data_IF_042234591951
#
_entry.id   IF_042234591951
#
_cell.length_a   1.000
_cell.length_b   1.000
_cell.length_c   1.000
_cell.angle_alpha   90.00
_cell.angle_beta   90.00
_cell.angle_gamma   90.00
#
_symmetry.space_group_name_H-M   'P 1'
#
loop_
_entity.id
_entity.type
_entity.pdbx_description
1 polymer ?
#
# COMPACT_ATOMS: atom_id res chain seq x y z
N UNK A 1 -2.24 9.16 -24.52
CA UNK A 1 -1.96 8.44 -23.46
C UNK A 1 -1.10 8.97 -22.51
N UNK A 2 -2.15 9.91 -21.41
CA UNK A 2 -1.27 9.84 -20.25
C UNK A 2 -1.14 8.82 -19.47
N UNK A 3 -0.12 8.23 -19.03
CA UNK A 3 0.10 7.27 -18.02
C UNK A 3 -0.45 7.33 -16.76
N UNK A 4 -1.36 5.72 -16.21
CA UNK A 4 -2.02 5.32 -15.19
C UNK A 4 -1.10 6.31 -14.44
N UNK A 5 -2.14 7.11 -13.25
CA UNK A 5 -1.41 7.52 -12.20
C UNK A 5 -0.97 6.39 -11.12
N UNK A 6 0.52 6.73 -10.88
CA UNK A 6 0.80 5.97 -9.40
C UNK A 6 -0.09 5.75 -8.48
N UNK A 7 0.09 4.74 -7.81
CA UNK A 7 -0.49 4.20 -6.44
C UNK A 7 0.20 4.97 -5.51
N UNK A 8 -0.05 5.91 -4.22
CA UNK A 8 0.81 6.31 -3.17
C UNK A 8 1.51 5.63 -2.65
N UNK A 9 2.84 5.30 -2.59
CA UNK A 9 3.78 3.96 -2.05
C UNK A 9 4.54 4.43 -0.90
N UNK A 10 4.15 3.78 -0.15
CA UNK A 10 4.89 3.84 1.41
C UNK A 10 4.33 2.37 2.48
N UNK A 11 4.75 1.48 3.15
CA UNK A 11 4.58 1.19 3.87
C UNK A 11 4.74 2.84 5.21
N UNK A 12 4.16 3.05 5.58
CA UNK A 12 4.57 4.05 6.81
C UNK A 12 4.88 3.39 8.15
N UNK A 13 6.08 4.36 8.99
CA UNK A 13 6.13 3.77 10.09
C UNK A 13 5.34 4.22 10.89
N UNK A 14 5.01 3.29 12.04
CA UNK A 14 3.80 4.11 12.78
C UNK A 14 3.92 5.60 13.38
N UNK A 15 2.62 5.91 12.93
CA UNK A 15 2.64 7.37 13.25
C UNK A 15 2.46 7.81 14.56
N UNK A 16 2.91 8.74 14.78
CA UNK A 16 2.44 9.17 16.59
C UNK A 16 0.75 9.88 16.41
N UNK A 17 0.15 9.70 17.85
CA UNK A 17 -1.04 10.01 17.78
C UNK A 17 -1.29 11.44 17.22
N UNK A 18 -1.97 11.54 16.70
CA UNK A 18 -3.24 12.39 16.31
C UNK A 18 -3.83 12.49 17.64
N UNK A 19 -3.72 14.07 18.21
CA UNK A 19 -4.12 14.71 19.68
C UNK A 19 -5.50 14.40 19.51
N UNK A 20 -6.08 13.62 20.67
CA UNK A 20 -7.28 13.20 21.29
C UNK A 20 -8.40 14.30 20.69
N UNK A 21 -9.16 14.75 19.76
CA UNK A 21 -9.77 14.82 18.79
C UNK A 21 -11.46 15.94 19.83
N UNK A 22 -11.20 14.96 21.27
CA UNK A 22 -12.23 14.92 22.03
C UNK A 22 -12.19 16.63 22.91
N UNK A 23 -11.13 16.85 23.31
CA UNK A 23 -10.91 17.93 24.79
C UNK A 23 -10.96 19.57 24.65
N UNK A 24 -11.46 19.79 23.44
CA UNK A 24 -11.59 21.53 23.59
C UNK A 24 -12.56 22.08 22.90
N UNK A 25 -13.05 23.40 23.01
CA UNK A 25 -14.01 24.11 22.61
C UNK A 25 -13.64 24.11 20.81
N UNK A 26 -14.35 23.22 19.84
CA UNK A 26 -13.52 23.00 18.40
C UNK A 26 -13.18 21.95 18.85
N UNK A 27 -14.35 21.00 18.95
CA UNK A 27 -14.62 19.42 18.75
C UNK A 27 -14.20 19.24 17.49
N UNK A 28 -13.55 18.01 16.95
CA UNK A 28 -12.89 17.49 15.45
C UNK A 28 -14.73 17.40 14.99
N UNK A 29 -14.69 17.74 14.04
CA UNK A 29 -16.03 16.92 12.87
C UNK A 29 -15.51 16.47 11.90
N UNK A 30 -16.31 15.41 11.26
CA UNK A 30 -16.64 15.45 10.17
C UNK A 30 -16.10 16.29 8.88
N UNK A 31 -15.57 16.34 7.99
CA UNK A 31 -15.18 17.29 7.17
C UNK A 31 -15.03 16.62 5.45
N UNK A 32 -15.26 17.45 4.59
CA UNK A 32 -15.29 17.20 2.90
C UNK A 32 -14.04 17.85 2.52
N UNK A 33 -12.95 17.66 1.48
CA UNK A 33 -12.16 18.63 0.36
C UNK A 33 -12.48 18.33 -0.45
N UNK A 34 -13.12 19.31 -1.52
CA UNK A 34 -13.13 18.77 -3.18
C UNK A 34 -11.92 19.30 -3.91
N UNK A 35 -11.35 18.89 -4.60
CA UNK A 35 -10.63 18.94 -5.84
C UNK A 35 -10.62 19.19 -6.68
N UNK A 36 -10.05 20.20 -7.45
CA UNK A 36 -10.57 20.75 -8.64
C UNK A 36 -10.28 19.42 -9.82
N UNK A 37 -9.24 18.19 -9.51
CA UNK A 37 -9.19 17.07 -10.03
C UNK A 37 -9.46 16.03 -9.78
N UNK A 38 -9.59 15.01 -10.31
CA UNK A 38 -9.72 13.90 -9.68
C UNK A 38 -8.54 13.61 -8.69
N UNK A 39 -9.00 12.53 -7.78
CA UNK A 39 -8.08 11.89 -6.35
C UNK A 39 -7.69 11.02 -7.18
N UNK A 40 -6.45 10.51 -6.43
CA UNK A 40 -5.70 9.30 -6.82
C UNK A 40 -5.04 8.76 -5.23
N UNK A 41 -5.38 6.92 -5.44
CA UNK A 41 -4.69 6.37 -4.59
C UNK A 41 -5.27 6.28 -3.33
N UNK A 42 -4.50 5.65 -2.10
CA UNK A 42 -4.55 6.21 -1.02
C UNK A 42 -4.36 7.75 -0.17
N UNK A 43 -4.47 8.01 0.39
CA UNK A 43 -4.14 9.37 1.23
C UNK A 43 -2.99 8.82 2.25
N UNK A 44 -2.15 9.70 2.65
CA UNK A 44 -1.10 9.31 3.55
C UNK A 44 -1.13 10.82 4.72
N UNK A 45 -1.31 9.85 6.16
CA UNK A 45 -1.38 11.17 7.40
C UNK A 45 0.17 10.90 7.48
N UNK A 46 0.83 12.34 7.94
CA UNK A 46 2.05 12.40 8.55
C UNK A 46 1.58 13.27 9.38
N UNK A 47 1.84 13.00 10.75
CA UNK A 47 1.76 14.19 11.88
C UNK A 47 -0.01 14.76 11.60
N UNK A 48 0.17 16.51 11.86
CA UNK A 48 -1.07 16.84 11.35
C UNK A 48 -1.88 17.09 9.84
N UNK A 49 -0.51 16.70 9.24
CA UNK A 49 -1.37 16.47 7.56
C UNK A 49 -1.59 15.43 7.22
N UNK A 50 -2.94 15.34 6.20
CA UNK A 50 -3.14 14.55 5.53
C UNK A 50 -2.40 14.86 3.62
N UNK A 51 -1.65 14.05 2.86
CA UNK A 51 -1.19 14.67 1.98
C UNK A 51 -2.25 13.85 0.87
N UNK A 52 -2.77 14.20 0.15
CA UNK A 52 -3.33 13.92 -1.02
C UNK A 52 -3.08 14.06 -2.46
N UNK A 53 -2.77 13.03 -2.90
CA UNK A 53 -2.54 13.64 -4.53
C UNK A 53 -3.52 13.45 -5.78
N UNK A 54 -3.75 14.76 -6.20
CA UNK A 54 -4.94 15.35 -7.82
C UNK A 54 -3.41 16.32 -8.74
N UNK A 55 -2.65 14.77 -9.77
CA UNK A 55 -1.54 15.69 -10.11
C UNK A 55 -0.39 16.11 -9.38
N UNK A 56 -0.89 17.39 -8.80
CA UNK A 56 -0.01 18.04 -7.32
C UNK A 56 -0.33 16.72 -6.38
N UNK A 57 0.62 17.16 -4.98
CA UNK A 57 0.36 16.86 -3.88
C UNK A 57 -0.45 17.95 -2.93
N UNK A 58 -1.39 17.80 -2.61
CA UNK A 58 -2.19 18.83 -1.59
C UNK A 58 -2.33 18.27 0.06
N UNK A 59 -1.72 19.31 0.68
CA UNK A 59 -1.33 18.94 2.06
C UNK A 59 -2.94 19.33 3.11
N UNK A 60 -3.54 18.90 3.94
CA UNK A 60 -4.75 19.24 4.49
C UNK A 60 -4.58 18.73 5.71
N UNK A 61 -4.94 20.04 6.69
CA UNK A 61 -5.14 19.71 7.67
C UNK A 61 -6.09 19.09 8.39
N UNK A 62 -5.42 18.27 9.35
CA UNK A 62 -6.61 16.67 9.78
C UNK A 62 -7.81 17.23 10.55
N UNK A 63 -7.34 18.08 11.42
CA UNK A 63 -8.58 18.73 12.12
C UNK A 63 -9.75 19.68 11.14
N UNK A 64 -9.14 19.91 10.59
CA UNK A 64 -10.07 20.97 10.10
C UNK A 64 -10.45 20.96 8.29
N UNK A 65 -9.72 20.27 7.59
CA UNK A 65 -9.89 19.72 6.29
C UNK A 65 -9.86 21.27 5.52
N UNK A 66 -9.24 22.16 6.05
CA UNK A 66 -8.20 23.16 5.12
C UNK A 66 -7.05 22.59 4.58
N UNK A 67 -6.74 23.04 3.27
CA UNK A 67 -5.65 23.01 2.29
C UNK A 67 -4.46 24.35 3.19
N UNK A 68 -3.20 23.48 3.09
CA UNK A 68 -2.49 23.90 4.21
C UNK A 68 -1.38 24.49 2.62
N UNK A 69 -1.14 23.90 1.64
CA UNK A 69 -0.64 24.26 0.66
C UNK A 69 -0.65 22.95 -0.44
N UNK A 70 -0.62 23.02 -1.80
CA UNK A 70 -0.34 22.05 -2.61
C UNK A 70 1.12 22.43 -3.54
N UNK A 71 1.64 21.64 -4.26
CA UNK A 71 3.03 21.46 -4.51
C UNK A 71 2.38 21.80 -6.10
N UNK A 72 3.66 22.59 -6.77
CA UNK A 72 3.63 23.47 -7.79
C UNK A 72 3.76 22.41 -9.15
N UNK A 73 4.76 21.24 -9.04
CA UNK A 73 4.95 20.47 -10.02
C UNK A 73 3.98 19.18 -9.62
N UNK A 74 4.07 18.46 -10.55
CA UNK A 74 2.37 17.29 -11.00
C UNK A 74 3.59 16.16 -10.04
N UNK A 75 3.13 15.53 -9.43
CA UNK A 75 3.56 14.30 -8.65
C UNK A 75 3.37 12.70 -9.11
N UNK A 76 4.05 12.39 -10.07
CA UNK A 76 3.27 11.29 -10.59
C UNK A 76 3.89 10.31 -9.92
N UNK A 77 5.32 10.37 -9.18
CA UNK A 77 5.55 9.55 -8.04
C UNK A 77 5.99 10.21 -6.89
N UNK A 78 5.49 9.38 -5.86
CA UNK A 78 5.85 10.39 -4.67
C UNK A 78 5.65 9.57 -3.34
N UNK A 79 6.59 9.81 -2.35
CA UNK A 79 7.11 9.41 -0.92
C UNK A 79 6.75 9.93 -0.19
N UNK A 80 5.85 10.39 0.81
CA UNK A 80 5.89 10.94 2.19
C UNK A 80 6.66 10.19 3.51
N UNK A 81 7.32 10.71 4.20
CA UNK A 81 8.10 10.21 5.61
C UNK A 81 8.82 11.38 5.94
N UNK A 82 8.67 10.97 7.21
CA UNK A 82 9.56 12.37 8.04
C UNK A 82 9.65 13.36 8.05
N UNK A 83 8.16 13.64 7.89
CA UNK A 83 8.32 15.50 7.62
C UNK A 83 8.52 15.90 6.03
N UNK A 84 9.16 15.11 5.21
CA UNK A 84 9.53 15.26 4.02
C UNK A 84 8.54 14.66 2.81
N UNK A 85 8.36 15.50 1.74
CA UNK A 85 7.51 15.27 0.01
C UNK A 85 8.70 14.86 -0.57
N UNK A 86 9.04 13.44 -1.32
CA UNK A 86 9.10 12.99 -2.18
C UNK A 86 9.28 13.01 -3.35
N UNK A 87 9.30 13.54 -4.49
CA UNK A 87 8.44 13.11 -5.80
C UNK A 87 9.09 13.22 -6.97
N UNK A 88 8.35 13.04 -7.95
CA UNK A 88 8.84 13.34 -9.21
C UNK A 88 7.85 13.54 -10.50
N UNK A 89 8.26 14.74 -11.31
CA UNK A 89 7.25 15.17 -12.36
C UNK A 89 8.31 14.51 -13.91
N UNK A 90 8.00 13.06 -14.32
CA UNK A 90 8.23 13.17 -15.43
C UNK A 90 9.90 12.63 -14.89
N UNK A 91 11.16 13.24 -15.77
CA UNK A 91 12.41 12.68 -15.06
C UNK A 91 12.59 14.09 -14.02
N UNK A 92 12.23 14.63 -13.89
CA UNK A 92 12.69 16.01 -12.48
C UNK A 92 12.25 14.86 -11.19
N UNK A 93 13.18 15.05 -10.17
CA UNK A 93 13.23 14.89 -9.15
C UNK A 93 13.33 15.60 -8.04
N UNK A 94 12.66 16.29 -7.28
CA UNK A 94 12.28 16.74 -6.48
C UNK A 94 11.86 16.54 -4.73
N UNK A 95 12.40 17.86 -3.54
CA UNK A 95 12.00 17.07 -1.70
C UNK A 95 11.60 18.46 -1.66
N UNK A 96 10.37 18.19 -1.02
CA UNK A 96 9.83 19.67 -0.10
C UNK A 96 9.76 19.05 1.16
N UNK A 97 9.70 19.96 1.92
CA UNK A 97 8.93 20.19 3.41
C UNK A 97 7.83 19.82 3.35
N UNK A 98 7.44 18.96 4.15
CA UNK A 98 6.39 18.64 4.57
C UNK A 98 5.13 19.25 5.38
N UNK A 99 5.80 20.24 5.93
CA UNK A 99 4.88 21.35 6.44
C UNK A 99 4.20 22.59 6.00
N UNK A 100 5.50 22.55 5.10
CA UNK A 100 4.82 23.90 4.13
C UNK A 100 5.48 24.10 2.61
N UNK A 101 5.51 22.77 2.33
CA UNK A 101 5.83 22.95 0.91
C UNK A 101 7.09 23.43 0.37
N UNK A 102 7.97 23.92 1.14
CA UNK A 102 8.94 24.66 0.41
C UNK A 102 9.90 23.45 0.06
N UNK A 103 10.43 24.13 -1.08
CA UNK A 103 11.70 22.85 -2.17
C UNK A 103 12.59 23.21 -1.74
N UNK A 104 13.00 21.78 -0.99
CA UNK A 104 14.58 21.66 -0.74
C UNK A 104 15.71 21.37 -1.62
N UNK A 105 15.28 20.29 -2.59
CA UNK A 105 16.23 20.06 -3.37
C UNK A 105 15.34 19.34 -4.96
N UNK A 106 15.94 19.95 -6.15
CA UNK A 106 15.51 19.49 -7.54
C UNK A 106 17.04 19.07 -8.50
N UNK A 107 16.28 18.16 -9.09
CA UNK A 107 17.52 17.48 -10.04
C UNK A 107 16.53 16.76 -11.13
N UNK A 108 17.52 16.29 -12.07
CA UNK A 108 17.11 16.13 -13.55
C UNK A 108 17.95 14.77 -13.57
N UNK A 109 16.68 13.61 -13.95
CA UNK A 109 17.20 11.95 -14.17
C UNK A 109 17.45 12.00 -15.54
N UNK A 110 17.96 11.00 -15.65
CA UNK A 110 18.50 10.46 -17.73
C UNK A 110 16.96 9.98 -18.30
N UNK A 111 16.08 9.80 -17.79
CA UNK A 111 14.60 8.82 -17.78
C UNK A 111 13.08 8.90 -16.94
N UNK A 112 12.64 9.30 -17.44
CA UNK A 112 11.27 9.19 -16.96
C UNK A 112 11.12 8.19 -15.45
N UNK A 113 10.63 8.99 -14.31
CA UNK A 113 10.69 7.89 -12.95
C UNK A 113 9.75 7.37 -13.03
N UNK A 114 9.67 5.80 -12.73
CA UNK A 114 7.81 5.21 -12.47
C UNK A 114 7.75 4.86 -11.31
N UNK A 115 8.69 5.06 -10.63
CA UNK A 115 8.54 4.31 -9.23
C UNK A 115 9.82 4.82 -8.17
N UNK A 116 8.76 5.59 -7.07
CA UNK A 116 9.92 6.61 -6.34
C UNK A 116 9.46 5.86 -4.77
N UNK A 117 10.26 5.40 -4.31
CA UNK A 117 10.04 5.05 -2.49
C UNK A 117 11.70 5.03 -1.54
N UNK A 118 11.09 5.42 -0.49
CA UNK A 118 11.95 5.97 0.84
C UNK A 118 12.42 5.17 1.96
N UNK A 119 13.08 4.38 2.72
CA UNK A 119 13.26 4.43 3.43
C UNK A 119 14.87 4.78 4.14
N UNK A 120 14.48 5.24 5.37
CA UNK A 120 15.77 5.72 6.47
C UNK A 120 17.02 6.88 5.68
N UNK A 121 16.48 7.59 5.05
CA UNK A 121 17.55 8.52 4.52
C UNK A 121 17.60 8.32 3.42
N UNK A 122 17.02 7.45 2.36
CA UNK A 122 17.58 6.71 1.21
C UNK A 122 16.28 6.92 0.01
N UNK A 123 16.36 7.54 -0.73
CA UNK A 123 15.14 7.89 -2.04
C UNK A 123 15.62 6.68 -3.13
N UNK A 124 14.73 5.75 -3.51
CA UNK A 124 14.72 4.99 -4.53
C UNK A 124 14.04 5.32 -5.78
N UNK A 125 14.66 5.36 -6.67
CA UNK A 125 13.96 5.48 -7.84
C UNK A 125 14.52 4.24 -9.13
N UNK A 126 13.22 4.31 -10.03
CA UNK A 126 13.18 3.37 -10.95
C UNK A 126 12.85 4.13 -12.15
N UNK A 127 13.88 4.31 -13.30
CA UNK A 127 13.39 4.87 -14.54
C UNK A 127 13.55 3.96 -15.44
N UNK A 128 12.54 4.46 -16.68
CA UNK A 128 12.14 4.30 -18.19
C UNK A 128 13.58 2.97 -18.32
N UNK A 129 13.84 2.10 -19.08
CA UNK A 129 15.06 1.43 -19.84
C UNK A 129 15.56 0.62 -18.86
N UNK A 130 15.08 0.60 -17.89
CA UNK A 130 15.74 -0.32 -16.58
C UNK A 130 16.91 -0.43 -15.59
N UNK A 131 16.89 1.13 -15.22
CA UNK A 131 17.51 2.36 -14.45
C UNK A 131 17.17 2.06 -13.10
N UNK A 132 17.86 1.64 -12.25
CA UNK A 132 17.44 1.53 -11.05
C UNK A 132 18.15 3.00 -10.09
N UNK A 133 18.42 3.78 -9.49
CA UNK A 133 19.01 4.63 -8.75
C UNK A 133 18.76 5.11 -7.42
N UNK A 134 20.01 5.38 -6.63
CA UNK A 134 19.21 5.79 -4.72
C UNK A 134 19.72 7.22 -4.57
N UNK A 135 19.62 7.86 -3.64
CA UNK A 135 20.08 9.06 -3.45
C UNK A 135 19.66 9.65 -2.38
N UNK A 136 20.64 10.19 -1.83
CA UNK A 136 20.30 11.01 -0.53
C UNK A 136 19.38 11.97 -0.58
N UNK A 137 18.20 11.39 0.81
CA UNK A 137 17.09 12.28 0.68
C UNK A 137 17.53 13.44 1.39
N UNK A 138 18.34 13.60 1.91
CA UNK A 138 18.65 14.93 2.72
C UNK A 138 19.21 16.44 1.00
N UNK A 139 19.46 15.64 0.29
CA UNK A 139 20.65 16.85 -0.40
C UNK A 139 20.40 16.20 -2.12
N UNK A 140 19.91 14.99 -1.89
CA UNK A 140 19.30 14.75 -3.61
C UNK A 140 20.33 14.19 -4.27
N UNK A 141 22.22 14.06 -3.56
CA UNK A 141 23.01 13.50 -4.17
C UNK A 141 22.77 12.15 -4.44
N UNK A 142 23.18 11.75 -5.84
CA UNK A 142 23.53 10.45 -6.40
C UNK A 142 24.45 9.71 -5.36
N UNK A 143 23.68 8.31 -4.75
CA UNK A 143 24.33 7.37 -4.09
C UNK A 143 25.18 6.44 -4.92
N UNK A 144 24.20 5.79 -5.41
CA UNK A 144 24.44 4.66 -6.50
C UNK A 144 23.91 4.63 -7.87
N UNK A 145 24.32 3.82 -8.89
CA UNK A 145 22.74 3.71 -10.18
C UNK A 145 23.25 1.98 -10.50
N UNK A 146 22.18 1.55 -10.65
CA UNK A 146 22.24 -0.16 -11.47
C UNK A 146 21.70 -0.13 -12.77
N UNK A 147 21.94 -0.55 -13.58
CA UNK A 147 21.22 -1.26 -14.71
C UNK A 147 20.97 -2.47 -15.37
N UNK A 148 19.87 -2.69 -16.12
CA UNK A 148 19.67 -4.33 -15.96
C UNK A 148 18.97 -4.71 -17.21
N UNK A 149 18.60 -6.18 -17.78
CA UNK A 149 17.84 -6.06 -18.82
C UNK A 149 16.08 -5.44 -17.90
N UNK A 150 15.50 -4.35 -18.44
CA UNK A 150 14.23 -4.27 -18.12
C UNK A 150 13.46 -5.74 -18.06
N UNK A 151 12.24 -5.36 -17.08
CA UNK A 151 11.34 -6.39 -16.76
C UNK A 151 10.03 -5.65 -17.81
N UNK A 152 8.75 -6.24 -18.15
CA UNK A 152 8.35 -5.60 -19.12
C UNK A 152 6.74 -4.55 -18.10
N UNK A 153 7.54 -4.17 -16.86
CA UNK A 153 6.48 -4.08 -16.41
C UNK A 153 7.01 -2.47 -15.94
N UNK A 154 7.00 -1.52 -16.07
CA UNK A 154 7.20 -0.59 -15.63
C UNK A 154 5.90 1.34 -15.05
N UNK A 155 5.91 -0.28 -13.93
CA UNK A 155 4.76 0.21 -12.76
C UNK A 155 5.34 0.43 -11.27
N UNK A 156 4.70 1.47 -10.30
CA UNK A 156 4.93 1.30 -9.25
C UNK A 156 5.36 -0.11 -8.26
N UNK A 157 4.07 -0.96 -8.95
CA UNK A 157 4.33 -2.33 -8.18
C UNK A 157 5.89 -2.75 -8.28
N UNK A 158 5.76 -2.85 -9.60
CA UNK A 158 7.21 -3.83 -10.35
C UNK A 158 8.48 -2.74 -9.90
N UNK A 159 8.33 -1.31 -9.19
CA UNK A 159 9.53 -0.94 -9.21
C UNK A 159 10.40 -1.35 -8.30
N UNK A 160 11.90 -0.82 -8.11
CA UNK A 160 12.76 -1.39 -6.96
C UNK A 160 11.67 -1.19 -5.55
N UNK A 161 12.05 -2.57 -4.65
CA UNK A 161 11.57 -2.05 -3.00
C UNK A 161 13.02 -1.68 -2.13
N UNK A 162 12.05 -1.30 -0.95
CA UNK A 162 13.43 -0.36 -0.34
C UNK A 162 12.79 -0.82 1.38
N UNK A 163 13.62 -2.03 2.13
CA UNK A 163 12.98 -1.82 3.21
C UNK A 163 14.59 -2.38 3.92
N UNK A 164 14.79 -1.72 5.47
CA UNK A 164 15.60 -2.05 6.47
C UNK A 164 16.91 -2.01 5.97
N UNK A 165 16.87 -0.97 5.03
CA UNK A 165 18.65 -0.74 4.30
C UNK A 165 18.92 -1.69 3.11
N UNK A 166 18.11 -2.40 2.85
CA UNK A 166 17.98 -3.49 1.68
C UNK A 166 17.18 -2.92 0.42
N UNK A 167 17.61 -3.16 -1.09
CA UNK A 167 16.86 -2.27 -2.09
C UNK A 167 16.61 -3.91 -2.78
N UNK A 168 15.46 -4.41 -3.22
CA UNK A 168 15.15 -5.00 -3.76
C UNK A 168 14.85 -4.83 -5.34
N UNK A 169 15.33 -5.73 -6.42
CA UNK A 169 15.51 -5.34 -7.76
C UNK A 169 15.24 -6.15 -8.89
N UNK A 170 14.56 -6.14 -9.17
CA UNK A 170 13.94 -6.87 -10.51
C UNK A 170 14.48 -6.94 -11.75
N UNK A 171 15.84 -7.73 -11.60
CA UNK A 171 16.47 -7.23 -13.42
C UNK A 171 17.33 -7.94 -13.61
N UNK A 172 17.55 -8.39 -14.74
CA UNK A 172 18.25 -9.71 -16.19
C UNK A 172 17.42 -11.04 -15.54
N UNK A 173 16.12 -10.90 -15.31
CA UNK A 173 15.61 -12.33 -15.00
C UNK A 173 15.65 -12.58 -13.42
N UNK A 174 16.51 -11.51 -12.27
CA UNK A 174 16.81 -11.95 -11.19
C UNK A 174 16.37 -11.01 -9.87
N UNK A 175 15.71 -11.73 -9.37
CA UNK A 175 15.78 -11.03 -7.84
C UNK A 175 16.73 -10.39 -7.18
N UNK A 176 17.48 -9.12 -7.03
CA UNK A 176 18.79 -8.74 -6.54
C UNK A 176 18.29 -8.33 -4.98
N UNK A 177 19.23 -8.20 -4.69
CA UNK A 177 19.55 -7.33 -2.89
C UNK A 177 20.57 -6.62 -3.29
N UNK A 178 20.44 -5.77 -2.70
CA UNK A 178 21.23 -4.41 -2.96
C UNK A 178 21.26 -3.54 -1.78
N UNK A 179 22.62 -3.14 -0.81
CA UNK A 179 22.64 -2.52 0.15
C UNK A 179 22.32 -0.99 -0.36
N UNK A 180 21.55 -0.48 0.63
CA UNK A 180 20.40 0.26 0.12
C UNK A 180 21.71 2.21 -0.07
N UNK A 181 23.13 1.94 0.71
CA UNK A 181 23.28 3.14 0.66
C UNK A 181 25.04 2.97 -0.27
N UNK A 182 25.49 1.64 -0.61
CA UNK A 182 26.54 1.25 -1.67
C UNK A 182 26.36 0.62 -2.96
N UNK A 183 24.94 0.07 -3.26
CA UNK A 183 24.48 -0.65 -4.27
C UNK A 183 24.61 -1.84 -4.35
N UNK A 184 26.23 -1.95 -3.28
CA UNK A 184 26.65 -3.58 -3.32
C UNK A 184 25.35 -4.62 -3.42
N UNK A 185 25.38 -5.64 -4.61
CA UNK A 185 24.46 -6.60 -4.12
C UNK A 185 25.27 -7.28 -2.85
N UNK A 186 24.14 -8.04 -1.95
CA UNK A 186 24.44 -8.79 -1.01
C UNK A 186 24.04 -10.21 -2.02
N UNK A 187 22.99 -10.68 -2.33
CA UNK A 187 22.73 -11.71 -2.98
C UNK A 187 21.54 -11.61 -4.68
N UNK A 188 21.49 -12.43 -5.31
CA UNK A 188 20.55 -12.58 -6.18
C UNK A 188 20.01 -14.13 -6.47
N UNK A 189 19.07 -13.88 -6.73
CA UNK A 189 17.87 -15.35 -6.99
C UNK A 189 17.53 -15.38 -8.42
N UNK A 190 17.33 -16.21 -9.23
CA UNK A 190 17.28 -16.43 -10.93
C UNK A 190 15.66 -16.74 -10.91
N UNK A 191 14.97 -15.85 -10.46
CA UNK A 191 13.31 -15.80 -10.39
C UNK A 191 12.93 -15.87 -11.63
N UNK A 192 13.52 -15.34 -12.47
CA UNK A 192 12.90 -15.43 -13.65
C UNK A 192 12.51 -14.10 -14.61
N UNK A 193 12.00 -14.11 -15.89
CA UNK A 193 11.61 -12.80 -16.36
C UNK A 193 9.83 -12.53 -16.28
N UNK A 194 9.36 -11.98 -16.75
CA UNK A 194 7.56 -11.34 -16.78
C UNK A 194 6.91 -12.71 -17.47
N UNK A 195 7.25 -13.48 -18.47
CA UNK A 195 6.80 -14.51 -18.83
C UNK A 195 6.74 -15.95 -17.37
N UNK A 196 8.08 -15.73 -16.78
CA UNK A 196 8.52 -16.84 -16.39
C UNK A 196 7.40 -16.50 -15.06
N UNK A 197 7.20 -15.64 -14.45
CA UNK A 197 6.57 -15.03 -13.48
C UNK A 197 4.83 -14.69 -13.88
N UNK A 198 4.62 -15.65 -14.67
CA UNK A 198 3.32 -15.13 -15.58
C UNK A 198 2.33 -14.23 -15.71
N UNK A 199 3.01 -13.62 -16.63
CA UNK A 199 2.90 -12.29 -16.92
C UNK A 199 2.46 -11.13 -16.20
N UNK A 200 2.77 -11.09 -14.98
CA UNK A 200 2.59 -9.99 -13.91
C UNK A 200 3.48 -9.90 -13.05
N UNK A 201 3.62 -8.77 -12.38
CA UNK A 201 4.95 -7.87 -11.69
C UNK A 201 5.08 -8.61 -10.17
N UNK A 202 6.03 -9.07 -10.01
CA UNK A 202 6.03 -9.67 -8.81
C UNK A 202 6.33 -9.09 -7.64
N UNK A 203 5.85 -9.10 -6.33
CA UNK A 203 5.82 -8.37 -5.13
C UNK A 203 6.36 -9.08 -4.06
N UNK A 204 6.61 -8.41 -3.18
CA UNK A 204 7.44 -9.30 -2.22
C UNK A 204 6.98 -8.31 -0.62
N UNK A 205 7.31 -8.94 0.43
CA UNK A 205 7.26 -8.53 1.72
C UNK A 205 8.42 -9.06 2.45
N UNK A 206 9.40 -8.22 3.26
CA UNK A 206 10.12 -8.58 4.38
C UNK A 206 9.50 -8.99 5.54
N UNK A 207 9.45 -9.37 6.41
CA UNK A 207 9.21 -10.53 7.53
C UNK A 207 10.12 -10.44 8.63
N UNK A 208 9.65 -10.05 10.45
CA UNK A 208 10.52 -10.43 11.19
C UNK A 208 10.81 -11.28 11.54
N UNK A 209 10.62 -12.82 10.62
CA UNK A 209 11.46 -14.14 10.83
C UNK A 209 12.76 -14.01 10.11
N UNK A 210 13.21 -12.60 9.21
CA UNK A 210 14.48 -12.55 8.86
C UNK A 210 14.09 -13.45 7.00
N UNK A 211 13.32 -13.85 6.48
CA UNK A 211 12.94 -14.20 5.44
C UNK A 211 11.61 -12.86 4.71
N UNK A 212 12.44 -12.83 3.21
CA UNK A 212 11.27 -12.17 2.44
C UNK A 212 10.58 -12.90 1.58
N UNK A 213 9.05 -12.51 1.91
CA UNK A 213 8.19 -13.76 0.96
C UNK A 213 7.64 -12.69 -0.24
N UNK A 214 8.05 -13.50 -1.37
CA UNK A 214 7.93 -12.87 -2.63
C UNK A 214 6.66 -14.14 -3.42
N UNK A 215 5.51 -13.33 -4.15
CA UNK A 215 5.23 -13.70 -5.20
C UNK A 215 5.37 -13.59 -6.37
N UNK A 216 5.27 -14.47 -7.38
CA UNK A 216 6.13 -14.38 -8.77
C UNK A 216 5.29 -15.28 -9.43
N UNK A 217 4.17 -14.82 -10.12
CA UNK A 217 3.43 -15.79 -11.08
C UNK A 217 2.50 -16.30 -10.11
N UNK A 218 2.17 -17.72 -10.54
CA UNK A 218 1.89 -19.13 -9.50
C UNK A 218 2.64 -19.58 -8.65
N UNK A 219 3.88 -18.92 -8.05
CA UNK A 219 4.40 -19.27 -7.21
C UNK A 219 4.78 -18.31 -6.11
N UNK A 220 4.82 -18.99 -4.97
CA UNK A 220 5.57 -18.29 -3.45
C UNK A 220 6.56 -18.75 -3.03
N UNK A 221 7.48 -18.03 -2.84
CA UNK A 221 8.23 -18.21 -2.40
C UNK A 221 9.39 -17.35 -0.78
N UNK A 222 9.63 -18.46 -0.01
CA UNK A 222 10.38 -17.99 0.92
C UNK A 222 11.65 -17.86 1.05
N UNK A 223 12.34 -17.05 1.50
CA UNK A 223 13.90 -16.46 1.02
C UNK A 223 14.32 -15.73 2.17
N UNK A 224 15.69 -16.33 2.73
CA UNK A 224 16.27 -15.74 3.50
C UNK A 224 17.28 -14.22 3.24
N UNK A 225 16.73 -13.60 4.07
CA UNK A 225 16.77 -12.03 3.43
C UNK A 225 18.52 -11.78 3.85
N UNK A 226 19.60 -12.12 4.59
CA UNK A 226 20.49 -12.36 4.59
C UNK A 226 21.41 -12.90 3.63
N UNK A 227 20.92 -14.15 3.39
CA UNK A 227 21.71 -15.18 2.33
C UNK A 227 20.97 -15.37 0.86
N UNK A 228 20.03 -14.95 0.47
CA UNK A 228 19.40 -15.30 -0.70
C UNK A 228 18.91 -16.64 -0.98
N UNK A 229 19.17 -17.63 0.41
CA UNK A 229 18.63 -19.14 0.17
C UNK A 229 17.08 -19.06 0.55
N UNK A 230 16.55 -20.04 -0.97
CA UNK A 230 15.63 -20.28 -0.78
C UNK A 230 15.16 -21.54 0.28
N UNK A 231 13.96 -20.75 1.47
CA UNK A 231 14.11 -21.83 2.41
C UNK A 231 12.59 -23.13 1.78
N UNK A 232 11.54 -22.47 0.93
CA UNK A 232 10.69 -22.88 0.50
C UNK A 232 10.13 -22.16 -0.80
N UNK A 233 9.62 -23.09 -1.75
CA UNK A 233 8.19 -22.63 -2.64
C UNK A 233 7.28 -23.43 -2.72
N UNK A 234 5.80 -22.53 -2.93
CA UNK A 234 4.60 -22.88 -3.29
C UNK A 234 4.25 -22.63 -4.58
N UNK A 235 3.58 -23.90 -5.09
CA UNK A 235 2.81 -23.53 -6.38
C UNK A 235 1.51 -23.26 -6.17
N UNK A 236 0.73 -22.69 -6.80
CA UNK A 236 -0.92 -22.32 -6.81
C UNK A 236 -1.29 -22.45 -8.18
N UNK A 237 -2.52 -22.94 -8.37
CA UNK A 237 -3.20 -23.04 -9.83
C UNK A 237 -3.24 -21.84 -10.57
N UNK A 238 -3.24 -20.56 -9.93
CA UNK A 238 -3.53 -19.43 -10.86
C UNK A 238 -2.41 -18.58 -10.33
N UNK A 239 -2.17 -17.08 -11.02
CA UNK A 239 -1.25 -16.06 -10.24
C UNK A 239 -1.86 -15.57 -9.27
N UNK A 240 -0.48 -14.94 -8.58
CA UNK A 240 -0.75 -13.93 -7.22
C UNK A 240 -0.73 -12.31 -8.20
N UNK A 241 -1.82 -11.72 -7.62
CA UNK A 241 -1.03 -10.20 -7.83
C UNK A 241 -0.94 -9.19 -6.65
N UNK A 242 -1.21 -9.99 -5.68
CA UNK A 242 -1.15 -9.27 -4.41
C UNK A 242 0.71 -9.61 -3.52
N UNK A 243 1.09 -8.80 -2.70
CA UNK A 243 2.26 -9.10 -2.04
C UNK A 243 1.55 -10.21 -0.88
N UNK A 244 2.61 -11.30 -0.53
CA UNK A 244 2.06 -12.08 0.82
C UNK A 244 1.66 -11.18 1.75
N UNK A 245 1.27 -11.57 2.76
CA UNK A 245 1.11 -11.07 4.35
C UNK A 245 1.74 -12.16 5.35
N UNK A 246 1.98 -11.93 5.82
CA UNK A 246 3.25 -12.50 7.11
C UNK A 246 2.18 -12.26 8.33
N UNK A 247 1.90 -13.53 9.08
CA UNK A 247 0.95 -12.35 10.56
C UNK A 247 2.31 -13.93 11.14
N UNK A 248 3.17 -13.07 12.51
CA UNK A 248 4.13 -13.93 13.36
C UNK A 248 2.87 -14.88 14.44
N UNK A 249 3.24 -15.77 15.07
CA UNK A 249 3.03 -16.56 16.39
C UNK A 249 2.60 -15.64 17.07
N UNK A 250 1.38 -15.81 18.05
CA UNK A 250 1.58 -17.44 18.88
C UNK A 250 0.58 -18.23 18.27
N UNK A 251 -0.09 -17.03 17.57
CA UNK A 251 -1.57 -17.79 16.89
C UNK A 251 -1.76 -19.54 15.93
N UNK A 252 -0.41 -19.23 15.01
CA UNK A 252 0.24 -20.24 14.55
C UNK A 252 1.63 -20.27 15.16
N UNK A 253 2.34 -21.33 15.44
CA UNK A 253 3.76 -21.67 15.68
C UNK A 253 4.44 -21.68 14.56
N UNK A 254 5.96 -20.45 14.43
CA UNK A 254 6.79 -20.22 13.74
C UNK A 254 5.52 -19.42 12.92
N UNK A 255 4.18 -18.57 12.68
CA UNK A 255 3.87 -17.49 11.66
C UNK A 255 3.41 -18.26 10.65
N UNK A 256 2.78 -17.72 9.91
CA UNK A 256 2.21 -18.24 8.67
C UNK A 256 1.62 -16.61 7.67
N UNK A 257 2.15 -17.17 6.24
CA UNK A 257 1.97 -16.83 4.82
C UNK A 257 0.45 -17.06 4.61
N UNK A 258 -0.12 -15.73 4.56
CA UNK A 258 -1.31 -15.88 4.01
C UNK A 258 -1.79 -14.94 2.55
N UNK A 259 -2.18 -15.44 1.60
CA UNK A 259 -2.50 -14.64 -0.01
C UNK A 259 -3.59 -15.05 -0.38
N UNK A 260 -4.30 -14.46 -1.78
CA UNK A 260 -5.28 -14.86 -2.20
C UNK A 260 -4.73 -15.14 -3.58
N UNK A 261 -4.80 -16.12 -4.87
CA UNK A 261 -4.56 -15.78 -6.13
C UNK A 261 -5.58 -15.30 -6.89
N UNK A 262 -5.33 -15.07 -8.28
CA UNK A 262 -6.39 -14.09 -9.42
C UNK A 262 -7.48 -14.59 -9.27
N UNK A 263 -8.29 -15.85 -8.94
CA UNK A 263 -9.38 -16.72 -9.21
C UNK A 263 -9.79 -16.99 -7.56
N UNK A 264 -9.22 -15.83 -6.89
CA UNK A 264 -10.18 -15.16 -5.21
C UNK A 264 -9.51 -16.90 -4.54
N UNK A 265 -8.95 -17.85 -4.52
CA UNK A 265 -8.46 -19.21 -3.37
C UNK A 265 -8.09 -18.19 -2.39
N UNK A 266 -7.94 -18.77 -1.21
CA UNK A 266 -7.50 -17.36 -0.34
C UNK A 266 -6.36 -18.85 0.50
N UNK A 267 -4.84 -18.96 0.97
CA UNK A 267 -4.29 -19.53 1.54
C UNK A 267 -3.51 -19.74 2.21
N UNK A 268 -3.69 -20.29 3.57
CA UNK A 268 -2.46 -20.46 4.89
C UNK A 268 -1.11 -21.26 5.01
N UNK A 269 -0.51 -20.37 4.34
CA UNK A 269 1.02 -21.97 4.12
C UNK A 269 1.94 -21.10 6.15
N UNK A 270 2.32 -22.51 6.69
CA UNK A 270 3.20 -22.11 7.56
C UNK A 270 4.32 -21.67 6.61
N UNK A 271 4.72 -20.65 7.48
CA UNK A 271 5.94 -19.92 7.33
C UNK A 271 7.35 -20.39 6.89
N UNK A 272 7.33 -21.74 8.23
CA UNK A 272 8.53 -22.47 8.00
C UNK A 272 8.81 -22.98 6.95
N UNK A 273 7.61 -23.90 6.47
CA UNK A 273 7.70 -24.85 5.79
C UNK A 273 7.31 -25.07 4.04
N UNK A 274 6.56 -23.72 4.54
CA UNK A 274 5.71 -23.50 3.03
C UNK A 274 4.88 -24.31 2.47
N UNK A 275 4.24 -24.95 3.28
CA UNK A 275 2.89 -26.15 3.24
C UNK A 275 1.47 -25.75 3.82
N UNK A 276 1.00 -25.32 2.60
CA UNK A 276 -0.81 -25.13 2.91
C UNK A 276 -1.01 -25.80 4.28
N UNK A 277 -2.01 -24.93 5.24
CA UNK A 277 -2.19 -25.38 6.08
C UNK A 277 -3.70 -25.10 6.10
N UNK A 278 -4.12 -24.42 5.08
CA UNK A 278 -5.66 -24.42 4.57
C UNK A 278 -5.63 -23.79 3.37
N UNK A 279 -6.82 -24.08 2.40
CA UNK A 279 -6.89 -23.13 1.34
C UNK A 279 -8.55 -23.37 1.30
N UNK A 280 -8.92 -21.98 0.84
CA UNK A 280 -10.74 -21.92 0.49
C UNK A 280 -10.79 -20.82 -0.77
N UNK A 281 -11.83 -21.52 -1.38
CA UNK A 281 -12.59 -20.56 -2.33
C UNK A 281 -13.37 -19.43 -2.08
N UNK A 282 -12.61 -18.35 -2.25
CA UNK A 282 -14.23 -17.40 -2.73
C UNK A 282 -14.79 -17.21 -3.99
N UNK A 283 -15.76 -16.18 -4.31
CA UNK A 283 -17.05 -16.30 -4.98
C UNK A 283 -16.62 -15.74 -6.48
N UNK A 284 -15.16 -15.01 -6.23
CA UNK A 284 -15.07 -13.85 -7.28
C UNK A 284 -13.32 -13.59 -7.00
N UNK A 285 -13.07 -12.84 -8.13
CA UNK A 285 -11.42 -12.64 -8.36
C UNK A 285 -10.98 -11.25 -7.40
N UNK A 286 -9.89 -11.62 -7.02
CA UNK A 286 -9.54 -10.95 -6.15
C UNK A 286 -8.56 -9.63 -6.45
N UNK A 287 -9.13 -8.80 -5.64
CA UNK A 287 -7.62 -7.61 -5.37
C UNK A 287 -6.81 -7.49 -5.27
N UNK A 288 -6.13 -6.35 -6.13
CA UNK A 288 -4.76 -6.21 -6.56
C UNK A 288 -3.83 -6.28 -4.73
N UNK A 289 -4.88 -5.80 -4.13
CA UNK A 289 -4.64 -5.45 -2.45
C UNK A 289 -4.07 -6.85 -1.56
N UNK A 290 -2.86 -6.81 -0.64
CA UNK A 290 -2.70 -7.96 0.09
C UNK A 290 -4.17 -8.07 0.86
N UNK A 291 -3.82 -9.78 1.12
CA UNK A 291 -5.39 -9.99 2.19
C UNK A 291 -5.05 -9.40 4.08
N UNK A 292 -5.20 -8.82 4.63
CA UNK A 292 -5.50 -8.04 6.04
C UNK A 292 -5.26 -9.16 6.82
N UNK A 293 -4.15 -9.14 7.96
CA UNK A 293 -4.10 -10.47 9.07
C UNK A 293 -4.32 -9.66 10.39
N UNK A 294 -5.62 -9.40 10.92
CA UNK A 294 -5.49 -9.00 12.27
C UNK A 294 -6.06 -10.12 13.24
N UNK A 295 -5.30 -9.75 14.38
CA UNK A 295 -6.21 -10.10 15.59
C UNK A 295 -6.81 -11.96 15.22
N UNK A 296 -6.01 -12.87 14.47
CA UNK A 296 -6.56 -14.08 14.53
C UNK A 296 -7.90 -14.39 12.99
N UNK A 297 -7.93 -12.85 12.50
CA UNK A 297 -8.34 -12.69 11.49
C UNK A 297 -7.79 -13.09 10.09
N UNK A 298 -8.65 -13.05 9.29
CA UNK A 298 -8.11 -13.13 7.66
C UNK A 298 -9.31 -12.13 6.91
N UNK A 299 -8.62 -11.27 6.66
CA UNK A 299 -10.22 -10.25 5.67
C UNK A 299 -9.67 -10.28 4.26
N UNK A 300 -10.46 -10.50 2.99
CA UNK A 300 -10.15 -10.64 2.01
C UNK A 300 -11.34 -10.02 1.11
N UNK A 301 -11.05 -9.17 0.42
CA UNK A 301 -12.13 -8.47 -0.64
C UNK A 301 -12.32 -9.79 -1.98
N UNK A 302 -13.11 -10.19 -2.01
CA UNK A 302 -13.28 -11.64 -3.59
C UNK A 302 -14.71 -10.82 -4.43
N UNK A 303 -14.21 -9.68 -5.25
CA UNK A 303 -16.25 -9.23 -6.06
C UNK A 303 -16.08 -8.33 -5.27
N UNK A 304 -16.87 -8.06 -4.98
CA UNK A 304 -18.25 -7.09 -4.22
C UNK A 304 -18.75 -7.60 -2.94
N UNK A 305 -17.72 -8.76 -2.37
CA UNK A 305 -17.90 -8.76 -1.17
C UNK A 305 -16.71 -9.22 -0.34
N UNK A 306 -16.74 -8.73 1.07
CA UNK A 306 -15.82 -8.96 1.91
C UNK A 306 -15.23 -10.16 2.65
N UNK A 307 -14.74 -10.94 3.21
CA UNK A 307 -14.80 -11.92 3.48
C UNK A 307 -14.29 -11.97 5.32
N UNK A 308 -14.43 -12.06 6.50
CA UNK A 308 -13.20 -12.84 7.25
C UNK A 308 -13.18 -14.14 7.42
N UNK A 309 -12.06 -14.74 7.46
CA UNK A 309 -11.85 -16.11 7.80
C UNK A 309 -11.23 -16.38 9.47
N UNK A 310 -11.30 -17.31 9.42
CA UNK A 310 -10.19 -17.68 11.09
C UNK A 310 -9.17 -17.71 10.30
N UNK A 311 -8.05 -17.15 11.07
CA UNK A 311 -6.65 -17.27 10.48
C UNK A 311 -6.04 -18.44 10.67
N UNK A 312 -6.38 -19.64 11.74
CA UNK A 312 -5.65 -20.77 11.92
C UNK A 312 -6.68 -21.97 11.20
N UNK A 313 -7.93 -21.96 11.53
CA UNK A 313 -8.70 -22.70 10.78
C UNK A 313 -8.90 -22.58 9.37
N UNK A 314 -9.17 -21.92 9.04
CA UNK A 314 -9.19 -20.97 7.83
C UNK A 314 -11.06 -20.90 7.66
N UNK A 315 -11.78 -21.24 8.58
CA UNK A 315 -13.60 -21.47 8.38
C UNK A 315 -14.04 -20.02 8.21
N UNK A 316 -14.87 -19.66 7.18
CA UNK A 316 -15.51 -18.27 7.04
C UNK A 316 -16.42 -17.64 8.38
N UNK A 317 -16.11 -16.65 8.71
CA UNK A 317 -16.87 -15.79 9.97
C UNK A 317 -17.45 -15.25 9.49
N UNK A 318 -17.72 -14.43 9.01
CA UNK A 318 -18.54 -13.60 8.13
C UNK A 318 -18.47 -13.34 6.46
N UNK A 319 -19.32 -12.72 6.19
CA UNK A 319 -19.13 -12.24 4.79
C UNK A 319 -20.21 -10.78 4.57
N UNK A 320 -20.05 -10.13 3.91
CA UNK A 320 -20.42 -8.57 3.78
C UNK A 320 -20.55 -8.41 2.37
N UNK A 321 -21.58 -8.57 2.02
CA UNK A 321 -22.06 -8.66 0.74
C UNK A 321 -22.17 -6.26 0.41
N UNK A 322 -21.10 -5.96 -0.79
CA UNK A 322 -21.45 -4.87 -1.22
C UNK A 322 -21.98 -4.65 -2.10
N UNK A 323 -22.59 -3.61 -2.62
CA UNK A 323 -23.44 -2.89 -4.21
C UNK A 323 -22.51 -2.94 -5.48
N UNK A 324 -21.36 -2.91 -4.95
CA UNK A 324 -19.79 -3.23 -6.74
C UNK A 324 -18.74 -3.73 -5.72
N UNK A 325 -17.47 -3.71 -6.91
CA UNK A 325 -16.30 -4.43 -6.07
C UNK A 325 -15.95 -3.71 -5.15
N UNK A 326 -15.01 -4.38 -4.20
CA UNK A 326 -14.66 -3.69 -3.58
C UNK A 326 -13.03 -3.59 -3.88
N UNK A 327 -13.00 -2.02 -3.29
CA UNK A 327 -11.59 -1.30 -3.77
C UNK A 327 -10.60 -1.36 -3.19
N UNK A 328 -9.30 -1.53 -3.20
CA UNK A 328 -8.16 -1.28 -2.06
C UNK A 328 -8.36 -2.36 -1.35
N UNK A 329 -7.52 -2.03 0.10
CA UNK A 329 -7.37 -2.61 1.11
C UNK A 329 -8.44 -2.48 1.87
N UNK A 330 -9.47 -3.67 2.77
CA UNK A 330 -9.63 -2.61 4.46
C UNK A 330 -8.66 -2.46 5.10
N UNK A 331 -9.32 -1.59 6.07
CA UNK A 331 -8.52 -1.51 7.49
C UNK A 331 -9.39 -1.56 8.59
N UNK A 332 -8.58 -2.05 9.71
CA UNK A 332 -9.39 -2.48 10.84
C UNK A 332 -8.61 -1.44 11.72
N UNK A 333 -9.52 -0.77 13.10
CA UNK A 333 -9.10 -0.05 14.03
C UNK A 333 -10.00 0.23 15.02
N UNK A 334 -10.32 0.05 16.09
CA UNK A 334 -10.88 -0.05 17.48
C UNK A 334 -11.83 -0.81 17.57
N UNK A 335 -11.84 -1.96 16.78
CA UNK A 335 -12.85 -2.99 16.32
C UNK A 335 -13.67 -2.12 15.17
N UNK A 336 -13.43 -1.88 14.05
CA UNK A 336 -14.30 -1.18 13.16
C UNK A 336 -13.02 -1.94 11.90
N UNK A 337 -13.79 -2.03 10.99
CA UNK A 337 -13.43 -2.88 9.69
C UNK A 337 -14.26 -1.57 8.55
N UNK A 338 -13.13 -0.93 7.80
CA UNK A 338 -13.82 0.20 6.97
C UNK A 338 -12.97 -0.43 5.34
N UNK A 339 -13.84 -0.15 4.50
CA UNK A 339 -13.45 -0.21 3.03
C UNK A 339 -14.22 0.16 2.10
N UNK A 340 -13.84 0.67 0.77
CA UNK A 340 -14.42 1.08 -0.40
C UNK A 340 -15.26 0.41 -0.85
N UNK A 341 -15.70 0.89 -1.82
CA UNK A 341 -16.25 -0.12 -3.04
C UNK A 341 -16.58 0.56 -4.11
N UNK A 342 -16.50 0.25 -5.47
CA UNK A 342 -16.78 0.86 -6.58
C UNK A 342 -18.48 0.86 -6.55
N UNK A 343 -19.39 0.77 -5.41
CA UNK A 343 -21.04 1.20 -5.61
C UNK A 343 -21.20 2.76 -5.29
N UNK A 344 -19.82 3.35 -4.83
CA UNK A 344 -19.83 4.47 -4.32
C UNK A 344 -19.50 4.79 -2.89
N UNK A 345 -19.55 3.88 -2.16
CA UNK A 345 -20.07 3.94 -0.91
C UNK A 345 -18.62 3.76 -0.19
N UNK A 346 -18.38 4.42 1.24
CA UNK A 346 -17.53 3.84 2.40
C UNK A 346 -18.35 3.10 3.10
N UNK A 347 -17.87 1.69 3.40
CA UNK A 347 -18.41 1.15 4.40
C UNK A 347 -17.77 1.05 5.82
N UNK A 348 -18.29 0.94 6.93
CA UNK A 348 -17.97 0.72 8.08
C UNK A 348 -18.63 -0.84 8.79
N UNK A 349 -17.94 -1.91 9.20
CA UNK A 349 -18.51 -2.92 9.63
C UNK A 349 -17.76 -3.22 11.03
N UNK A 350 -18.42 -4.22 12.12
CA UNK A 350 -18.45 -4.52 13.39
C UNK A 350 -17.10 -5.45 12.45
N UNK A 351 -15.31 -5.60 13.50
CA UNK A 351 -14.34 -6.45 12.81
C UNK A 351 -15.14 -7.54 13.05
N UNK A 352 -15.90 -7.78 14.33
CA UNK A 352 -15.80 -9.29 14.91
C UNK A 352 -17.00 -9.96 14.35
N UNK A 353 -17.81 -9.35 14.12
CA UNK A 353 -19.44 -9.67 13.54
C UNK A 353 -19.56 -9.71 12.13
N UNK A 354 -18.57 -8.77 11.33
CA UNK A 354 -19.58 -8.01 10.05
C UNK A 354 -21.07 -6.81 9.54
N UNK A 355 -21.11 -6.99 11.23
CA UNK A 355 -22.62 -5.87 10.85
C UNK A 355 -22.14 -4.67 10.49
N UNK A 356 -22.53 -3.95 9.69
CA UNK A 356 -22.84 -2.59 9.05
C UNK A 356 -23.18 -2.02 10.51
N UNK A 357 -22.07 -1.12 10.48
CA UNK A 357 -22.13 0.17 11.16
C UNK A 357 -22.62 1.43 10.87
N UNK A 358 -22.01 1.92 10.50
CA UNK A 358 -22.59 2.90 9.07
C UNK A 358 -21.99 3.36 7.79
N UNK A 359 -22.58 3.65 7.01
CA UNK A 359 -22.18 4.20 5.48
C UNK A 359 -22.19 5.19 5.01
N UNK A 360 -21.36 5.55 4.56
CA UNK A 360 -21.31 6.98 3.32
C UNK A 360 -21.14 6.89 2.04
N UNK A 361 -22.24 7.22 1.14
CA UNK A 361 -22.25 6.95 -0.37
C UNK A 361 -21.57 8.61 -0.34
N UNK A 362 -20.82 8.25 -1.53
CA UNK A 362 -20.27 9.10 -2.20
C UNK A 362 -21.34 9.40 -3.51
N UNK A 363 -20.30 10.83 -4.62
CA UNK A 363 -20.69 10.56 -5.76
C UNK A 363 -20.09 9.57 -6.77
N UNK A 364 -18.81 9.29 -6.74
CA UNK A 364 -17.99 8.82 -7.15
C UNK A 364 -17.44 7.00 -6.87
N UNK A 365 -16.78 6.12 -7.58
CA UNK A 365 -15.97 5.11 -6.81
C UNK A 365 -14.83 5.30 -5.47
N UNK A 366 -15.03 4.60 -4.62
CA UNK A 366 -13.69 4.64 -3.37
C UNK A 366 -12.32 4.64 -4.54
N UNK A 367 -11.62 5.36 -4.16
CA UNK A 367 -10.23 5.46 -4.69
C UNK A 367 -9.42 4.74 -3.60
N UNK A 368 -8.16 3.48 -4.20
CA UNK A 368 -7.18 3.37 -3.07
C UNK A 368 -7.94 2.62 -2.15
N UNK A 369 -7.22 2.69 -0.74
CA UNK A 369 -7.43 2.22 0.72
C UNK A 369 -8.14 3.31 1.57
N UNK A 370 -8.72 2.74 2.65
CA UNK A 370 -9.47 4.41 3.17
C UNK A 370 -7.92 3.81 4.35
N UNK A 371 -7.70 4.98 5.79
CA UNK A 371 -6.50 5.17 6.35
C UNK A 371 -7.79 5.52 7.30
N UNK A 372 -7.39 4.77 8.34
CA UNK A 372 -8.32 4.84 9.85
C UNK A 372 -6.76 5.35 10.82
N UNK A 373 -6.80 6.75 11.67
CA UNK A 373 -5.78 7.12 12.50
C UNK A 373 -6.58 8.51 13.63
N UNK A 374 -6.25 7.65 14.71
CA UNK A 374 -6.63 8.62 15.95
C UNK A 374 -8.20 8.40 16.24
N UNK A 375 -8.67 7.64 15.53
CA UNK A 375 -10.50 7.68 15.59
C UNK A 375 -10.89 8.01 13.95
N UNK A 376 -10.35 8.76 13.34
CA UNK A 376 -10.39 9.18 12.08
C UNK A 376 -10.44 8.18 11.01
N UNK A 377 -11.30 8.16 9.76
CA UNK A 377 -10.69 7.49 8.82
C UNK A 377 -11.03 8.63 7.59
N UNK A 378 -10.20 8.32 6.79
CA UNK A 378 -10.21 9.16 5.70
C UNK A 378 -9.82 8.13 4.15
N UNK A 379 -10.89 8.57 3.52
CA UNK A 379 -11.38 8.10 2.00
C UNK A 379 -11.08 9.26 1.02
N UNK A 380 -10.91 8.38 -0.26
CA UNK A 380 -11.32 9.58 -1.71
C UNK A 380 -11.75 8.45 -2.45
N UNK A 381 -12.63 9.93 -3.27
CA UNK A 381 -13.54 9.44 -4.49
C UNK A 381 -13.16 9.91 -5.62
N UNK A 382 -13.64 9.24 -6.82
CA UNK A 382 -13.78 9.96 -7.82
C UNK A 382 -14.68 10.73 -7.82
N UNK A 383 -15.44 11.15 -7.01
CA UNK A 383 -15.93 12.68 -7.01
C UNK A 383 -15.56 13.90 -6.97
N UNK A 384 -13.98 13.59 -6.88
CA UNK A 384 -12.77 14.60 -6.38
C UNK A 384 -12.70 15.35 -5.23
N UNK A 385 -13.56 14.31 -4.04
CA UNK A 385 -13.51 14.98 -2.54
C UNK A 385 -12.46 14.00 -1.95
N UNK A 386 -12.08 14.49 -1.10
CA UNK A 386 -11.83 13.78 -0.02
C UNK A 386 -12.42 13.58 1.75
N UNK A 387 -12.72 12.77 2.26
CA UNK A 387 -13.82 12.88 3.69
C UNK A 387 -12.88 12.30 4.35
N UNK A 388 -13.26 13.15 5.81
CA UNK A 388 -12.70 12.48 7.07
C UNK A 388 -13.99 12.00 8.02
N UNK A 389 -14.03 11.24 8.29
CA UNK A 389 -14.98 10.83 9.39
C UNK A 389 -14.59 9.98 10.48
N UNK A 390 -15.69 10.29 11.58
CA UNK A 390 -15.72 9.62 12.88
C UNK A 390 -15.42 8.26 12.60
N UNK A 391 -14.52 7.54 12.97
CA UNK A 391 -14.57 6.04 12.62
C UNK A 391 -15.57 5.06 13.38
N UNK A 392 -15.89 5.46 13.94
CA UNK A 392 -17.18 5.01 15.39
C UNK A 392 -18.39 5.57 14.50
N UNK A 393 -18.79 7.10 14.79
CA UNK A 393 -19.99 7.66 14.03
C UNK A 393 -20.35 7.87 13.01
N UNK A 394 -19.29 7.46 11.87
CA UNK A 394 -19.37 8.14 10.45
C UNK A 394 -19.45 9.74 10.68
N UNK A 395 -20.64 10.39 9.78
CA UNK A 395 -21.10 11.62 9.28
C UNK A 395 -22.07 11.95 10.79
N UNK A 396 -22.16 11.01 11.72
CA UNK A 396 -23.56 11.51 12.47
C UNK A 396 -22.83 12.75 14.25
N UNK A 397 -23.10 13.70 13.49
CA UNK A 397 -22.82 14.97 14.72
C UNK A 397 -24.32 15.39 15.29
N UNK A 398 -25.08 13.85 15.09
CA UNK A 398 -26.79 14.11 15.24
C UNK A 398 -27.64 15.07 14.46
N UNK A 399 -26.99 15.28 13.21
CA UNK A 399 -28.03 15.79 12.32
C UNK A 399 -27.29 15.26 11.08
N UNK A 400 -27.74 14.07 10.02
CA UNK A 400 -27.54 13.37 8.99
C UNK A 400 -27.39 14.66 8.10
N UNK A 401 -25.48 14.68 7.69
CA UNK A 401 -25.36 15.14 6.34
C UNK A 401 -26.10 14.55 5.20
N UNK A 402 -26.68 15.68 4.53
CA UNK A 402 -27.68 15.31 3.39
C UNK A 402 -26.70 15.59 2.03
#
# INVERSE_FOLDING_TARGET
>A
HAPAAPPLSAPMPAPAPVPDAGAAPGRWRPWRFRMSNDVWGTPVVDGDLLYVTSFEVHALDVGSGRRQFKTRDVAWAMAVAGGRIHASDGPTLYALDGADGTERWRLQTDAWVYSLKTDRGTVVTGTRGGGVQAWEASNGEKLWEVTGAQTDFETPEAGPAIFDGTVYVWQNARLRALDARTGNERWSYPIGDGAACGGVPIRLVPASDGHVYVSAGTRVLSIDIASGHVRWHFEAPAVFLSPPAFAPGPAVTGGGVYLADYLGTVYALDATTGKDRWRIATEARQSLEPVLVTAGNVHVGSGSALYTLDAVAGTPKWRFAAGGDVVGAPVVADGRLHFGSADHVLYTLDAGGGQLRWKLATGGEITGSPVARGGVVYACSKDRCVYALDAIKGTATGRGAR
#
